data_IF_759045330740
#
_entry.id   IF_759045330740
#
_cell.length_a   1.000
_cell.length_b   1.000
_cell.length_c   1.000
_cell.angle_alpha   90.00
_cell.angle_beta   90.00
_cell.angle_gamma   90.00
#
_symmetry.space_group_name_H-M   'P 1'
#
loop_
_entity.id
_entity.type
_entity.pdbx_description
1 polymer ?
#
# COMPACT_ATOMS: atom_id res chain seq x y z
N UNK A 1 26.13 39.38 -30.86
CA UNK A 1 24.24 38.70 -30.61
C UNK A 1 24.48 36.88 -30.90
N UNK A 2 24.57 36.77 -31.57
CA UNK A 2 24.54 35.10 -31.57
C UNK A 2 25.34 34.21 -30.42
N UNK A 3 26.33 34.53 -29.81
CA UNK A 3 27.48 33.73 -28.78
C UNK A 3 26.40 34.15 -27.65
N UNK A 4 25.29 35.23 -27.18
CA UNK A 4 24.83 35.62 -26.32
C UNK A 4 23.31 34.59 -26.07
N UNK A 5 22.91 34.55 -26.98
CA UNK A 5 22.35 33.87 -27.02
C UNK A 5 22.63 31.93 -26.42
N UNK A 6 23.44 31.62 -27.84
CA UNK A 6 24.52 30.57 -27.62
C UNK A 6 24.69 30.15 -25.84
N UNK A 7 25.39 30.93 -25.13
CA UNK A 7 25.68 30.95 -23.41
C UNK A 7 23.95 31.41 -22.76
N UNK A 8 23.02 31.74 -23.29
CA UNK A 8 21.84 31.51 -22.37
C UNK A 8 21.38 30.20 -22.59
N UNK A 9 21.19 29.55 -23.75
CA UNK A 9 20.93 27.93 -24.25
C UNK A 9 21.75 27.09 -23.49
N UNK A 10 22.88 27.19 -23.01
CA UNK A 10 23.85 26.26 -22.96
C UNK A 10 23.56 26.25 -20.77
N UNK A 11 23.37 27.45 -20.82
CA UNK A 11 22.73 28.10 -19.28
C UNK A 11 21.82 26.89 -18.88
N UNK A 12 20.60 27.25 -19.29
CA UNK A 12 19.49 26.61 -19.26
C UNK A 12 19.62 24.89 -19.73
N UNK A 13 20.19 24.39 -20.74
CA UNK A 13 20.75 23.15 -20.88
C UNK A 13 21.39 22.24 -19.55
N UNK A 14 22.25 23.28 -19.04
CA UNK A 14 23.35 22.72 -18.04
C UNK A 14 22.59 22.70 -16.44
N UNK A 15 21.38 23.77 -16.80
CA UNK A 15 19.94 23.72 -15.34
C UNK A 15 19.27 22.36 -15.73
N UNK A 16 18.80 22.03 -16.42
CA UNK A 16 17.96 20.67 -17.07
C UNK A 16 18.80 19.68 -16.78
N UNK A 17 20.20 19.64 -16.57
CA UNK A 17 20.81 18.47 -16.91
C UNK A 17 21.21 18.05 -15.20
N UNK A 18 21.54 19.15 -14.35
CA UNK A 18 21.37 19.03 -12.86
C UNK A 18 20.10 19.00 -11.96
N UNK A 19 18.99 19.46 -12.96
CA UNK A 19 17.76 19.24 -12.21
C UNK A 19 17.14 17.31 -12.66
N UNK A 20 17.58 17.02 -13.94
CA UNK A 20 17.74 15.67 -14.26
C UNK A 20 18.63 15.15 -13.51
N UNK A 21 19.45 14.97 -13.00
CA UNK A 21 20.60 14.39 -12.41
C UNK A 21 20.30 14.34 -10.66
N UNK A 22 19.59 15.37 -10.09
CA UNK A 22 19.26 15.48 -8.76
C UNK A 22 17.88 14.53 -8.95
N UNK A 23 16.96 14.84 -9.79
CA UNK A 23 15.96 13.70 -9.88
C UNK A 23 16.22 12.48 -9.98
N UNK A 24 17.27 12.04 -10.63
CA UNK A 24 16.92 10.23 -10.78
C UNK A 24 18.12 10.17 -9.40
N UNK A 25 18.86 10.99 -9.07
CA UNK A 25 19.48 10.71 -7.78
C UNK A 25 18.77 9.98 -6.75
N UNK A 26 18.00 11.56 -6.09
CA UNK A 26 16.89 11.32 -5.08
C UNK A 26 15.19 10.25 -5.42
N UNK A 27 15.18 9.94 -6.75
CA UNK A 27 14.75 8.74 -7.25
C UNK A 27 15.21 7.41 -6.94
N UNK A 28 16.67 6.94 -7.20
CA UNK A 28 17.11 5.95 -6.74
C UNK A 28 17.23 5.78 -5.61
N UNK A 29 17.12 7.04 -4.43
CA UNK A 29 17.36 6.29 -2.87
C UNK A 29 16.14 6.80 -2.21
N UNK A 30 14.75 7.03 -3.26
CA UNK A 30 13.71 6.85 -2.49
C UNK A 30 13.28 5.37 -2.68
N UNK A 31 13.49 4.90 -3.81
CA UNK A 31 13.89 3.61 -4.53
C UNK A 31 14.12 2.17 -4.04
N UNK A 32 15.22 2.69 -2.92
CA UNK A 32 15.85 1.60 -2.16
C UNK A 32 15.46 1.70 -0.69
N UNK A 33 14.94 2.72 -0.05
CA UNK A 33 14.45 3.16 1.18
C UNK A 33 13.00 2.43 0.86
N UNK A 34 12.35 2.42 0.11
CA UNK A 34 11.03 1.75 -0.06
C UNK A 34 10.97 0.29 -0.21
N UNK A 35 12.19 -0.37 -0.88
CA UNK A 35 12.31 -1.80 -0.99
C UNK A 35 12.55 -2.05 0.48
N UNK A 36 13.36 -1.43 1.17
CA UNK A 36 13.50 -2.01 3.02
C UNK A 36 12.40 -1.95 3.59
N UNK A 37 11.55 -0.50 3.40
CA UNK A 37 10.07 -0.76 4.03
C UNK A 37 9.13 -1.95 3.59
N UNK A 38 9.06 -2.43 2.20
CA UNK A 38 8.54 -3.85 1.68
C UNK A 38 8.93 -4.59 2.94
N UNK A 39 9.93 -5.23 2.72
CA UNK A 39 10.60 -5.57 3.38
C UNK A 39 10.54 -6.31 4.87
N UNK A 40 10.19 -4.69 5.76
CA UNK A 40 10.75 -4.68 6.83
C UNK A 40 8.90 -4.81 7.53
N UNK A 41 8.07 -4.31 6.99
CA UNK A 41 6.62 -4.16 6.79
C UNK A 41 6.09 -5.15 6.79
N UNK A 42 6.70 -6.33 5.48
CA UNK A 42 5.90 -7.43 5.59
C UNK A 42 5.23 -7.30 4.32
N UNK A 43 5.29 -6.62 3.29
CA UNK A 43 4.52 -6.57 2.46
C UNK A 43 4.18 -7.36 1.23
N UNK A 44 5.43 -8.62 1.43
CA UNK A 44 5.66 -9.36 0.67
C UNK A 44 4.31 -10.30 0.95
N UNK A 45 4.20 -11.15 -0.33
CA UNK A 45 3.46 -11.74 -0.41
C UNK A 45 3.10 -13.28 0.62
N UNK A 46 2.28 -14.05 1.43
CA UNK A 46 2.53 -14.96 2.64
C UNK A 46 3.27 -16.02 1.87
N UNK A 47 3.56 -17.15 2.83
CA UNK A 47 3.64 -18.54 2.02
C UNK A 47 2.55 -19.20 1.92
N UNK A 48 2.29 -20.28 0.90
CA UNK A 48 1.02 -21.26 1.54
C UNK A 48 0.61 -21.37 2.46
N UNK A 49 1.91 -22.36 3.41
CA UNK A 49 1.67 -22.78 4.56
C UNK A 49 1.05 -21.60 5.93
N UNK A 50 1.95 -20.39 5.65
CA UNK A 50 1.00 -18.88 6.20
C UNK A 50 -0.53 -18.78 6.29
N UNK A 51 -1.02 -19.12 4.73
CA UNK A 51 -2.07 -18.84 4.21
C UNK A 51 -3.14 -19.70 5.00
N UNK A 52 -2.81 -21.48 4.62
CA UNK A 52 -3.46 -22.30 5.25
C UNK A 52 -3.36 -22.30 7.13
N UNK A 53 -2.54 -21.67 7.79
CA UNK A 53 -2.39 -21.99 8.86
C UNK A 53 -3.64 -20.70 9.43
N UNK A 54 -3.36 -19.24 8.69
CA UNK A 54 -4.80 -18.32 8.88
C UNK A 54 -6.11 -18.24 9.19
N UNK A 55 -5.97 -18.83 7.45
CA UNK A 55 -7.54 -19.64 7.09
C UNK A 55 -7.99 -20.88 8.14
N UNK A 56 -7.43 -21.80 8.41
CA UNK A 56 -8.00 -22.85 9.50
C UNK A 56 -8.25 -22.51 10.77
N UNK A 57 -7.16 -21.25 11.21
CA UNK A 57 -7.48 -20.65 12.71
C UNK A 57 -8.82 -19.66 12.44
N UNK A 58 -9.36 -19.27 11.44
CA UNK A 58 -10.41 -18.41 11.19
C UNK A 58 -11.92 -19.12 11.23
N UNK A 59 -11.41 -20.43 10.42
CA UNK A 59 -12.51 -21.54 10.49
C UNK A 59 -12.74 -21.84 12.24
N UNK A 60 -11.53 -22.38 12.52
CA UNK A 60 -12.22 -22.80 14.13
C UNK A 60 -12.74 -21.57 14.84
N UNK A 61 -12.14 -20.62 14.73
CA UNK A 61 -12.94 -19.47 15.32
C UNK A 61 -14.03 -18.92 15.03
N UNK A 62 -14.87 -19.61 13.80
CA UNK A 62 -15.59 -18.79 13.55
C UNK A 62 -16.69 -19.77 13.95
N UNK A 63 -16.38 -21.23 14.13
CA UNK A 63 -17.19 -21.92 14.91
C UNK A 63 -17.24 -21.88 15.82
N UNK A 64 -16.03 -21.53 16.94
CA UNK A 64 -15.89 -21.37 18.34
C UNK A 64 -17.31 -19.93 18.57
N UNK A 65 -17.37 -19.00 17.53
CA UNK A 65 -18.07 -18.14 17.96
C UNK A 65 -19.77 -18.43 17.52
N UNK A 66 -19.99 -19.57 16.89
CA UNK A 66 -21.70 -20.17 16.47
C UNK A 66 -22.23 -21.20 17.97
N UNK A 67 -21.29 -21.95 18.40
CA UNK A 67 -20.87 -22.82 19.26
C UNK A 67 -21.14 -21.88 21.24
N UNK A 68 -20.32 -20.51 20.75
CA UNK A 68 -20.67 -20.09 22.27
C UNK A 68 -20.63 -18.61 22.37
N UNK A 69 -21.87 -17.89 21.88
CA UNK A 69 -22.69 -17.04 21.47
C UNK A 69 -22.42 -16.19 22.88
N UNK A 70 -22.84 -16.48 23.85
CA UNK A 70 -22.63 -15.82 25.25
C UNK A 70 -21.30 -15.15 25.44
N UNK A 71 -20.21 -15.90 25.40
CA UNK A 71 -19.17 -15.65 25.81
C UNK A 71 -18.60 -14.84 24.50
N UNK A 72 -18.92 -14.47 23.69
CA UNK A 72 -18.85 -13.42 22.47
C UNK A 72 -19.19 -11.86 22.59
N UNK A 73 -20.66 -12.26 22.75
CA UNK A 73 -21.39 -10.70 23.43
C UNK A 73 -21.03 -9.89 24.51
N UNK A 74 -20.15 -10.92 25.46
CA UNK A 74 -19.68 -10.44 26.68
C UNK A 74 -18.43 -9.47 26.49
N UNK A 75 -17.19 -10.24 24.99
CA UNK A 75 -16.20 -10.02 24.66
C UNK A 75 -16.43 -8.61 23.86
N UNK A 76 -17.41 -8.48 22.74
CA UNK A 76 -17.96 -7.43 22.13
C UNK A 76 -18.24 -6.26 22.81
N UNK A 77 -18.66 -6.55 24.50
CA UNK A 77 -19.31 -5.05 25.28
C UNK A 77 -18.09 -5.04 25.75
N UNK A 78 -17.27 -5.48 26.38
CA UNK A 78 -15.60 -5.05 27.10
C UNK A 78 -15.05 -4.70 25.86
N UNK A 79 -15.17 -4.37 24.45
CA UNK A 79 -13.55 -3.80 23.72
C UNK A 79 -13.56 -1.84 23.92
N UNK A 80 -12.35 -2.30 23.88
CA UNK A 80 -11.65 -0.75 24.01
C UNK A 80 -11.57 0.00 22.94
N UNK A 81 -12.03 1.45 22.76
CA UNK A 81 -11.71 2.20 22.05
C UNK A 81 -10.84 2.19 20.92
N UNK A 82 -9.46 2.12 22.03
CA UNK A 82 -8.76 1.57 21.06
C UNK A 82 -8.41 0.67 20.19
N UNK A 83 -8.80 -0.36 20.34
CA UNK A 83 -9.17 -1.58 19.56
C UNK A 83 -10.06 -1.69 18.37
N UNK A 84 -11.04 -0.85 18.60
CA UNK A 84 -11.99 -0.32 17.81
C UNK A 84 -11.34 0.23 16.49
N UNK A 85 -10.39 1.57 16.75
CA UNK A 85 -9.60 1.96 15.64
C UNK A 85 -8.50 1.32 15.19
N UNK A 86 -8.37 0.73 15.68
CA UNK A 86 -7.28 -0.16 15.04
C UNK A 86 -8.37 -0.99 13.98
N UNK A 87 -8.95 -1.97 14.57
CA UNK A 87 -9.81 -2.65 13.59
C UNK A 87 -10.66 -2.09 12.27
N UNK A 88 -11.05 -0.93 12.69
CA UNK A 88 -11.53 0.19 11.79
C UNK A 88 -10.21 0.54 10.70
N UNK A 89 -9.15 0.69 10.98
CA UNK A 89 -7.97 1.25 10.14
C UNK A 89 -7.85 -0.20 9.41
N UNK A 90 -7.76 -0.96 9.79
CA UNK A 90 -7.45 -2.43 8.81
C UNK A 90 -8.87 -2.54 7.67
N UNK A 91 -9.70 -2.00 8.46
CA UNK A 91 -11.57 -2.12 7.42
C UNK A 91 -11.05 -1.44 6.31
N UNK A 92 -10.26 -0.28 6.75
CA UNK A 92 -9.95 1.02 5.70
C UNK A 92 -9.21 0.42 5.06
N UNK A 93 -8.36 0.10 5.09
CA UNK A 93 -6.92 -0.41 4.47
C UNK A 93 -7.36 -1.72 3.36
N UNK A 94 -8.30 -2.69 3.96
CA UNK A 94 -8.62 -3.66 3.07
C UNK A 94 -9.40 -3.48 1.83
N UNK A 95 -10.16 -2.38 2.20
CA UNK A 95 -11.09 -1.75 0.98
C UNK A 95 -10.28 -0.96 0.05
N UNK A 96 -9.20 -0.65 0.57
CA UNK A 96 -7.91 0.30 -0.04
C UNK A 96 -7.59 -0.54 -0.69
N UNK A 97 -7.25 -1.77 -0.68
CA UNK A 97 -6.60 -3.41 -0.90
C UNK A 97 -7.02 -3.82 -2.21
N UNK A 98 -8.50 -3.87 -1.65
CA UNK A 98 -9.53 -4.35 -2.99
C UNK A 98 -9.87 -3.36 -4.28
N UNK A 99 -9.77 -2.01 -3.93
CA UNK A 99 -9.47 -0.87 -5.12
C UNK A 99 -8.64 -0.95 -5.60
N UNK A 100 -7.50 -1.51 -4.93
CA UNK A 100 -5.88 -1.35 -5.51
C UNK A 100 -6.22 -2.85 -6.57
N UNK A 101 -6.45 -4.08 -6.53
CA UNK A 101 -7.08 -4.98 -7.16
C UNK A 101 -7.76 -4.78 -8.41
N UNK A 102 -9.03 -3.92 -8.00
CA UNK A 102 -10.19 -3.41 -8.96
C UNK A 102 -9.18 -2.56 -10.12
N UNK A 103 -8.11 -1.37 -9.83
CA UNK A 103 -7.80 -1.00 -10.84
C UNK A 103 -6.63 -1.95 -11.88
N UNK A 104 -6.22 -3.05 -11.11
CA UNK A 104 -5.03 -4.00 -11.91
C UNK A 104 -5.78 -4.62 -12.72
N UNK A 105 -6.59 -5.31 -12.57
CA UNK A 105 -7.90 -6.24 -12.72
C UNK A 105 -8.39 -5.73 -13.96
N UNK A 106 -9.21 -4.49 -14.07
CA UNK A 106 -9.19 -3.34 -15.18
C UNK A 106 -8.54 -2.40 -15.91
N UNK A 107 -7.05 -2.67 -15.78
CA UNK A 107 -5.67 -2.19 -16.02
C UNK A 107 -6.37 -0.62 -16.56
N UNK A 108 -7.23 0.29 -15.43
CA UNK A 108 -7.17 1.83 -15.69
C UNK A 108 -7.58 2.01 -14.46
N UNK A 109 -6.87 3.38 -13.92
CA UNK A 109 -6.94 4.29 -12.84
C UNK A 109 -8.14 4.63 -12.75
N UNK A 110 -9.34 4.96 -13.82
CA UNK A 110 -10.48 5.96 -13.26
C UNK A 110 -11.75 4.93 -14.27
N UNK A 111 -12.54 4.37 -13.60
CA UNK A 111 -13.51 3.79 -14.62
C UNK A 111 -13.51 2.63 -15.63
N UNK A 112 -14.10 1.95 -16.17
CA UNK A 112 -14.39 1.27 -17.11
C UNK A 112 -14.31 2.51 -18.26
N UNK A 113 -13.85 1.73 -19.81
CA UNK A 113 -13.91 1.98 -20.67
C UNK A 113 -15.45 2.04 -20.95
N UNK A 114 -15.87 3.33 -21.06
CA UNK A 114 -17.07 3.34 -21.83
C UNK A 114 -17.53 2.90 -23.22
N UNK A 115 -18.16 2.30 -23.55
CA UNK A 115 -18.72 2.29 -24.86
C UNK A 115 -18.87 3.56 -25.44
#
# INVERSE_FOLDING_TARGET
MLSRIQNYTSGLVSKANLLSSKALYYGKVGAEISKQIYLKEGLQPPTVAQFKSVYSNLYKQSLNFALKPTEVLSCLKNIQKNELLKYGAYGIQLIGFYSVGEIIGRRKLVGYKHH
#
